data_IF_218586759333
#
_entry.id   IF_218586759333
#
_cell.length_a   1.000
_cell.length_b   1.000
_cell.length_c   1.000
_cell.angle_alpha   90.00
_cell.angle_beta   90.00
_cell.angle_gamma   90.00
#
_symmetry.space_group_name_H-M   'P 1'
#
loop_
_entity.id
_entity.type
_entity.pdbx_description
1 polymer ?
#
# COMPACT_ATOMS: atom_id res chain seq x y z
N UNK A 1 4.95 29.01 -0.92
CA UNK A 1 6.61 27.76 -0.98
C UNK A 1 6.66 26.96 -0.50
N UNK A 2 6.33 25.37 -0.91
CA UNK A 2 6.31 24.39 -0.43
C UNK A 2 7.59 24.18 -0.89
N UNK A 3 8.60 23.24 -0.08
CA UNK A 3 9.59 22.20 -0.08
C UNK A 3 9.31 21.60 -1.27
N UNK A 4 9.68 21.24 -2.39
CA UNK A 4 10.19 19.74 -2.90
C UNK A 4 10.31 18.83 -2.52
N UNK A 5 9.26 17.68 -2.03
CA UNK A 5 9.38 16.51 -1.45
C UNK A 5 10.03 15.72 -2.10
N UNK A 6 11.57 15.95 -2.82
CA UNK A 6 12.00 15.00 -3.77
C UNK A 6 13.22 14.10 -3.63
N UNK A 7 12.35 13.07 -3.24
CA UNK A 7 13.35 11.68 -3.20
C UNK A 7 12.94 10.26 -2.13
N UNK A 8 11.93 10.81 -1.19
CA UNK A 8 11.81 9.27 -0.62
C UNK A 8 11.67 8.34 -0.90
N UNK A 9 10.90 8.16 -2.48
CA UNK A 9 9.91 7.29 -3.27
C UNK A 9 11.20 6.24 -4.23
N UNK A 10 12.52 7.28 -4.40
CA UNK A 10 13.71 6.86 -5.22
C UNK A 10 13.96 5.57 -4.58
N UNK A 11 14.18 5.35 -3.58
CA UNK A 11 15.11 4.88 -2.69
C UNK A 11 14.14 3.33 -2.21
N UNK A 12 13.03 3.00 -2.40
CA UNK A 12 11.72 1.93 -1.89
C UNK A 12 12.19 1.44 -3.88
N UNK A 13 11.31 1.52 -4.61
CA UNK A 13 11.90 1.23 -5.92
C UNK A 13 13.01 0.71 -6.59
N UNK A 14 14.60 1.54 -6.12
CA UNK A 14 15.65 0.95 -6.51
C UNK A 14 16.74 0.49 -5.11
N UNK A 15 15.82 -0.09 -3.93
CA UNK A 15 16.31 -0.45 -3.01
C UNK A 15 17.23 -1.96 -3.50
N UNK A 16 18.39 -2.92 -3.75
CA UNK A 16 18.85 -3.66 -4.26
C UNK A 16 18.12 -5.29 -3.88
N UNK A 17 17.68 -5.14 -2.51
CA UNK A 17 16.59 -6.36 -2.44
C UNK A 17 15.58 -6.78 -2.07
N UNK A 18 14.81 -5.45 -2.75
CA UNK A 18 13.48 -5.21 -3.11
C UNK A 18 13.20 -5.96 -4.71
N UNK A 19 14.17 -5.52 -5.26
CA UNK A 19 14.08 -5.92 -6.87
C UNK A 19 14.35 -7.00 -7.09
N UNK A 20 14.70 -7.92 -6.13
CA UNK A 20 14.68 -9.81 -6.05
C UNK A 20 13.29 -10.33 -5.49
N UNK A 21 12.51 -8.95 -5.26
CA UNK A 21 10.96 -9.35 -4.97
C UNK A 21 10.47 -10.29 -5.91
N UNK A 22 9.81 -11.22 -5.91
CA UNK A 22 8.68 -11.76 -7.08
C UNK A 22 7.51 -11.05 -6.91
N UNK A 23 6.94 -10.59 -6.33
CA UNK A 23 5.70 -10.01 -6.09
C UNK A 23 5.21 -8.96 -4.79
N UNK A 24 4.46 -7.45 -5.91
CA UNK A 24 4.08 -6.54 -4.81
C UNK A 24 2.78 -6.76 -4.93
N UNK A 25 2.40 -6.43 -3.37
CA UNK A 25 0.88 -6.63 -3.44
C UNK A 25 0.23 -5.07 -2.96
N UNK A 26 -0.97 -4.65 -3.55
CA UNK A 26 -1.76 -3.27 -2.70
C UNK A 26 -3.16 -3.94 -2.61
N UNK A 27 -3.91 -3.28 -1.43
CA UNK A 27 -5.17 -3.45 -1.31
C UNK A 27 -6.06 -2.02 -1.94
N UNK A 28 -6.87 -1.57 -2.05
CA UNK A 28 -7.31 -0.06 -2.58
C UNK A 28 -8.94 -0.64 -2.44
N UNK A 29 -9.32 0.43 -2.26
CA UNK A 29 -10.92 0.46 -1.89
C UNK A 29 -11.66 0.84 -3.34
N UNK A 30 -11.06 2.12 -4.01
CA UNK A 30 -11.53 2.67 -5.21
C UNK A 30 -10.22 3.60 -5.88
N UNK A 31 -9.00 2.88 -5.80
CA UNK A 31 -8.13 3.75 -6.58
C UNK A 31 -7.37 2.90 -7.43
N UNK A 32 -8.20 2.23 -7.81
CA UNK A 32 -8.01 1.01 -8.82
C UNK A 32 -6.58 1.44 -10.14
N UNK A 33 -7.86 2.30 -10.77
CA UNK A 33 -7.16 3.10 -12.16
C UNK A 33 -5.85 3.91 -11.89
N UNK A 34 -5.48 4.37 -10.19
CA UNK A 34 -4.44 5.17 -9.80
C UNK A 34 -2.99 4.02 -9.91
N UNK A 35 -3.76 3.23 -9.56
CA UNK A 35 -2.41 2.01 -9.20
C UNK A 35 -1.85 1.13 -10.48
N UNK A 36 -2.86 1.17 -11.34
CA UNK A 36 -2.73 0.45 -12.46
C UNK A 36 -1.90 1.14 -13.37
N UNK A 37 -1.52 2.58 -13.71
CA UNK A 37 -0.30 3.05 -13.85
C UNK A 37 0.82 3.24 -13.61
N UNK A 38 0.98 2.64 -12.23
CA UNK A 38 2.03 2.13 -11.70
C UNK A 38 2.58 0.79 -12.01
N UNK A 39 1.66 -0.21 -12.90
CA UNK A 39 2.10 -1.78 -13.54
C UNK A 39 1.45 -2.59 -12.25
N UNK A 40 0.33 -2.34 -11.29
CA UNK A 40 -0.07 -3.24 -10.35
C UNK A 40 -1.28 -3.59 -11.42
N UNK A 41 -1.61 -4.60 -11.17
CA UNK A 41 -3.26 -5.36 -11.51
C UNK A 41 -3.74 -6.16 -11.26
N UNK A 42 -5.15 -6.62 -11.47
CA UNK A 42 -5.66 -7.58 -10.39
C UNK A 42 -4.56 -8.95 -10.32
N UNK A 43 -4.70 -8.94 -9.35
CA UNK A 43 -4.23 -10.86 -9.21
C UNK A 43 -4.71 -11.50 -10.15
N UNK A 44 -3.77 -13.16 -10.83
CA UNK A 44 -3.61 -13.75 -11.34
C UNK A 44 -4.31 -14.89 -11.49
N UNK A 45 -4.71 -15.39 -9.72
CA UNK A 45 -5.69 -16.03 -9.12
C UNK A 45 -6.20 -15.67 -7.78
N UNK A 46 -7.17 -14.43 -7.75
CA UNK A 46 -7.74 -14.13 -6.80
C UNK A 46 -8.23 -14.84 -5.71
N UNK A 47 -8.68 -15.70 -6.38
CA UNK A 47 -9.16 -17.01 -4.87
C UNK A 47 -8.07 -17.88 -4.02
N UNK A 48 -6.80 -17.38 -4.88
CA UNK A 48 -5.76 -17.80 -3.59
C UNK A 48 -5.58 -16.86 -2.65
N UNK A 49 -6.08 -16.09 -2.50
CA UNK A 49 -5.74 -14.37 -1.75
C UNK A 49 -7.05 -14.69 -0.18
N UNK A 50 -5.99 -14.88 0.76
CA UNK A 50 -6.81 -14.47 2.08
C UNK A 50 -6.16 -13.77 2.82
N UNK A 51 -7.07 -13.09 3.52
CA UNK A 51 -6.72 -11.94 4.69
C UNK A 51 -7.60 -12.16 5.86
N UNK A 52 -6.63 -11.56 7.31
CA UNK A 52 -7.55 -11.45 8.50
C UNK A 52 -7.82 -10.13 8.54
N UNK A 53 -8.71 -9.62 8.74
CA UNK A 53 -9.13 -8.12 8.12
C UNK A 53 -10.05 -7.54 9.92
N UNK A 54 -9.04 -7.15 10.37
CA UNK A 54 -9.91 -6.60 11.65
C UNK A 54 -10.27 -4.86 11.12
N UNK A 55 -11.62 -4.21 11.03
CA UNK A 55 -12.10 -3.33 10.68
C UNK A 55 -11.84 -1.97 12.15
N UNK A 56 -12.03 -3.13 13.11
CA UNK A 56 -11.95 -1.94 13.84
C UNK A 56 -11.11 -1.37 14.86
N UNK A 57 -10.27 -1.80 14.67
CA UNK A 57 -8.92 -1.47 15.29
C UNK A 57 -8.75 -0.17 16.07
N UNK A 58 -9.34 0.86 15.24
CA UNK A 58 -9.16 2.53 15.83
C UNK A 58 -10.47 2.69 15.96
N UNK A 59 -11.75 2.50 16.26
CA UNK A 59 -12.51 2.96 16.75
C UNK A 59 -12.84 3.44 18.50
N UNK A 60 -11.77 2.70 19.03
CA UNK A 60 -11.70 3.09 20.35
C UNK A 60 -10.19 3.39 20.91
N UNK A 61 -10.30 4.79 20.21
CA UNK A 61 -9.37 5.83 21.29
C UNK A 61 -10.10 6.71 21.79
N UNK A 62 -11.50 7.19 22.62
CA UNK A 62 -12.37 7.89 23.81
C UNK A 62 -11.49 7.67 24.65
N UNK A 63 -10.57 8.28 25.45
CA UNK A 63 -9.87 7.62 26.17
C UNK A 63 -8.46 8.69 26.96
N UNK A 64 -8.59 9.96 26.87
CA UNK A 64 -7.78 10.65 26.96
C UNK A 64 -8.30 12.46 26.46
N UNK A 65 -9.53 12.68 26.83
CA UNK A 65 -9.42 14.41 27.66
C UNK A 65 -11.04 14.13 28.52
N UNK A 66 -10.78 14.27 29.77
CA UNK A 66 -11.36 15.60 30.74
C UNK A 66 -10.47 16.16 31.62
#
# INVERSE_FOLDING_TARGET
>A
MGTPVEGHERGFWHHPQLQALRRFMLVTRDAHGLYAGHGFSVPEAPANLMAIVKTDLYSASEGGMR
#
